data_IF_550146845095
#
_entry.id   IF_550146845095
#
_cell.length_a   1.000
_cell.length_b   1.000
_cell.length_c   1.000
_cell.angle_alpha   90.00
_cell.angle_beta   90.00
_cell.angle_gamma   90.00
#
_symmetry.space_group_name_H-M   'P 1'
#
loop_
_entity.id
_entity.type
_entity.pdbx_description
1 polymer ?
#
# COMPACT_ATOMS: atom_id res chain seq x y z
N UNK A 1 12.17 34.03 11.89
CA UNK A 1 11.75 32.65 12.16
C UNK A 1 10.03 32.36 11.32
N UNK A 2 10.94 31.79 9.94
CA UNK A 2 10.21 31.47 8.77
C UNK A 2 9.58 30.11 8.43
N UNK A 3 8.29 30.03 9.03
CA UNK A 3 7.35 29.05 8.98
C UNK A 3 7.46 28.41 8.00
N UNK A 4 7.50 26.93 8.41
CA UNK A 4 7.53 26.20 6.77
C UNK A 4 5.91 25.38 7.06
N UNK A 5 5.33 26.27 6.25
CA UNK A 5 3.65 26.35 6.24
C UNK A 5 3.29 24.64 5.50
N UNK A 6 2.82 23.46 6.27
CA UNK A 6 2.26 22.62 5.89
C UNK A 6 1.99 22.40 4.23
N UNK A 7 2.56 21.30 4.14
CA UNK A 7 2.45 19.81 3.43
C UNK A 7 0.41 19.41 3.26
N UNK A 8 0.40 20.13 2.21
CA UNK A 8 -1.32 20.08 1.54
C UNK A 8 -0.80 18.76 0.69
N UNK A 9 -1.43 17.60 0.76
CA UNK A 9 -1.72 16.63 -0.27
C UNK A 9 -2.72 16.26 -0.60
N UNK A 10 -4.00 16.28 -1.50
CA UNK A 10 -5.07 15.93 -1.43
C UNK A 10 -4.91 16.40 -3.36
N UNK A 11 -4.53 15.24 -3.81
CA UNK A 11 -5.39 14.66 -5.57
C UNK A 11 -4.50 13.37 -5.63
N UNK A 12 -4.69 12.15 -5.05
CA UNK A 12 -5.12 10.85 -6.03
C UNK A 12 -3.28 10.28 -6.43
N UNK A 13 -2.44 11.21 -6.52
CA UNK A 13 -1.12 10.85 -7.53
C UNK A 13 0.57 11.29 -6.69
N UNK A 14 0.29 12.36 -6.13
CA UNK A 14 1.48 12.55 -4.77
C UNK A 14 1.77 12.04 -3.77
N UNK A 15 1.65 10.89 -3.16
CA UNK A 15 1.77 10.48 -2.26
C UNK A 15 3.64 10.17 -1.95
N UNK A 16 4.19 11.16 -0.92
CA UNK A 16 5.35 11.14 -0.59
C UNK A 16 5.80 9.66 -0.43
N UNK A 17 7.17 9.46 -0.97
CA UNK A 17 8.15 8.31 -0.73
C UNK A 17 7.81 7.67 0.94
N UNK A 18 7.66 8.41 2.05
CA UNK A 18 7.76 7.55 3.13
C UNK A 18 6.31 7.39 3.59
N UNK A 19 5.11 7.79 3.23
CA UNK A 19 3.49 7.66 3.26
C UNK A 19 3.39 6.52 2.44
N UNK A 20 4.14 6.41 0.83
CA UNK A 20 3.91 5.07 0.18
C UNK A 20 4.52 4.03 1.23
N UNK A 21 5.75 4.05 1.70
CA UNK A 21 5.94 2.83 2.50
C UNK A 21 5.37 2.60 3.65
N UNK A 22 5.34 3.38 4.20
CA UNK A 22 3.91 3.16 5.46
C UNK A 22 2.68 2.64 5.06
N UNK A 23 2.56 3.04 3.96
CA UNK A 23 1.30 2.48 3.43
C UNK A 23 1.24 0.90 2.96
N UNK A 24 2.21 0.68 2.60
CA UNK A 24 2.35 -1.02 1.85
C UNK A 24 3.08 -1.61 3.00
N UNK A 25 3.43 -1.08 4.27
CA UNK A 25 3.94 -1.89 5.13
C UNK A 25 2.48 -2.07 5.80
N UNK A 26 1.82 -1.29 5.81
CA UNK A 26 0.19 -1.27 6.48
C UNK A 26 -0.29 -2.38 5.59
N UNK A 27 -0.44 -2.03 4.58
CA UNK A 27 -1.31 -3.63 3.52
C UNK A 27 -0.26 -4.85 3.78
N UNK A 28 0.79 -4.87 4.06
CA UNK A 28 1.45 -6.28 4.22
C UNK A 28 0.97 -7.01 5.73
N UNK A 29 0.75 -5.51 6.98
CA UNK A 29 0.28 -6.14 8.46
C UNK A 29 -1.16 -6.53 8.09
N UNK A 30 -2.11 -5.87 7.60
CA UNK A 30 -3.51 -5.72 7.40
C UNK A 30 -3.69 -6.97 5.89
N UNK A 31 -3.57 -7.68 5.82
CA UNK A 31 -3.88 -8.26 4.00
C UNK A 31 -4.90 -9.01 4.46
N UNK A 32 -5.69 -8.36 3.61
CA UNK A 32 -7.40 -9.19 3.09
C UNK A 32 -7.05 -9.97 1.90
N UNK A 33 -7.44 -11.10 1.86
CA UNK A 33 -7.73 -11.74 0.40
C UNK A 33 -8.82 -11.02 -0.30
N UNK A 34 -8.84 -10.95 -1.77
CA UNK A 34 -9.22 -10.16 -2.54
C UNK A 34 -10.77 -10.22 -2.66
N UNK A 35 -11.47 -11.13 -1.99
CA UNK A 35 -13.17 -11.25 -1.66
C UNK A 35 -13.23 -10.30 -0.47
N UNK A 36 -12.40 -10.36 0.03
CA UNK A 36 -12.51 -9.28 1.58
C UNK A 36 -12.06 -7.62 1.59
N UNK A 37 -11.42 -7.48 0.53
CA UNK A 37 -10.73 -6.05 0.47
C UNK A 37 -11.90 -5.01 0.08
N UNK A 38 -12.09 -4.08 0.88
CA UNK A 38 -12.94 -2.90 1.06
C UNK A 38 -12.00 -2.03 -0.76
N UNK A 39 -13.11 -1.99 -1.35
CA UNK A 39 -12.92 -0.80 -2.30
C UNK A 39 -12.58 0.64 -2.06
N UNK A 40 -12.75 0.69 -0.99
CA UNK A 40 -12.37 2.25 -0.50
C UNK A 40 -10.94 2.29 -0.11
N UNK A 41 -10.38 0.87 0.56
CA UNK A 41 -8.77 1.26 0.77
C UNK A 41 -7.93 1.76 -0.26
N UNK A 42 -6.72 2.06 -0.01
CA UNK A 42 -6.10 3.47 -0.54
C UNK A 42 -5.55 2.37 -1.93
N UNK A 43 -5.16 3.17 -3.40
CA UNK A 43 -4.96 2.47 -4.30
C UNK A 43 -3.53 1.79 -3.81
N UNK A 44 -2.24 2.27 -3.36
CA UNK A 44 -1.49 1.60 -2.95
C UNK A 44 -1.12 0.75 -1.87
N UNK A 45 -2.25 0.29 -1.02
CA UNK A 45 -2.69 -0.64 -0.40
C UNK A 45 -3.45 -1.95 -1.11
N UNK A 46 -3.89 -1.71 -2.04
CA UNK A 46 -4.70 -2.78 -3.00
C UNK A 46 -3.49 -2.88 -3.55
N UNK A 47 -3.05 -2.26 -4.24
CA UNK A 47 -1.85 -2.91 -5.01
C UNK A 47 -0.46 -3.64 -4.40
N UNK A 48 -0.72 -3.33 -3.35
CA UNK A 48 0.59 -4.12 -2.57
C UNK A 48 0.12 -5.57 -1.99
N UNK A 49 -1.01 -5.51 -1.34
CA UNK A 49 -1.82 -7.07 -1.43
C UNK A 49 -2.33 -7.85 -2.33
N UNK A 50 -2.31 -7.54 -3.64
CA UNK A 50 -2.00 -7.69 -4.69
C UNK A 50 -1.06 -8.44 -5.13
N UNK A 51 -0.02 -7.63 -4.94
CA UNK A 51 1.60 -8.18 -4.99
C UNK A 51 1.58 -9.39 -4.07
N UNK A 52 1.49 -9.32 -3.30
CA UNK A 52 1.71 -10.29 -1.79
C UNK A 52 0.58 -11.58 -1.96
N UNK A 53 -0.20 -11.25 -2.96
CA UNK A 53 -1.48 -12.23 -3.92
C UNK A 53 -0.43 -13.57 -4.57
N UNK A 54 0.33 -12.76 -5.58
CA UNK A 54 1.81 -13.13 -6.58
C UNK A 54 2.22 -13.93 -5.89
N UNK A 55 3.13 -13.48 -4.96
CA UNK A 55 3.38 -14.39 -3.94
C UNK A 55 3.78 -15.25 -3.32
N UNK A 56 2.01 -15.77 -2.81
CA UNK A 56 1.80 -17.05 -2.66
C UNK A 56 1.41 -18.20 -3.70
N UNK A 57 0.99 -17.44 -4.96
CA UNK A 57 0.77 -18.41 -5.93
C UNK A 57 2.10 -18.33 -6.92
N UNK A 58 3.52 -17.85 -7.03
CA UNK A 58 4.57 -18.64 -6.84
C UNK A 58 5.22 -19.94 -6.51
N UNK A 59 4.78 -20.89 -7.00
CA UNK A 59 5.13 -22.26 -6.05
C UNK A 59 6.56 -22.41 -5.73
N UNK A 60 6.86 -22.10 -4.28
CA UNK A 60 8.02 -22.26 -3.46
C UNK A 60 9.36 -23.83 -4.57
N UNK A 61 10.09 -23.12 -4.74
CA UNK A 61 10.86 -24.41 -5.87
C UNK A 61 10.67 -25.78 -5.50
N UNK A 62 10.52 -26.74 -5.53
CA UNK A 62 10.56 -27.89 -5.32
C UNK A 62 12.22 -28.34 -5.44
N UNK A 63 12.62 -28.31 -4.41
CA UNK A 63 13.76 -29.17 -3.55
C UNK A 63 13.81 -30.82 -4.06
#
# INVERSE_FOLDING_TARGET
>A
MSSLAATKVDSGANVDLVEELRLRAWARSHYEPADRRSRRLHPIVLDEMQRKDQEQITPSHPR
#
